data_IF_546996329381
#
_entry.id   IF_546996329381
#
_cell.length_a   1.000
_cell.length_b   1.000
_cell.length_c   1.000
_cell.angle_alpha   90.00
_cell.angle_beta   90.00
_cell.angle_gamma   90.00
#
_symmetry.space_group_name_H-M   'P 1'
#
loop_
_entity.id
_entity.type
_entity.pdbx_description
1 polymer ?
#
# COMPACT_ATOMS: atom_id res chain seq x y z
N UNK A 1 -27.76 -26.65 16.81
CA UNK A 1 -27.92 -28.14 15.99
C UNK A 1 -26.97 -28.07 14.88
N UNK A 2 -26.45 -27.07 13.87
CA UNK A 2 -25.80 -26.79 12.89
C UNK A 2 -24.83 -27.04 12.57
N UNK A 3 -24.00 -26.56 14.23
CA UNK A 3 -22.42 -27.12 14.24
C UNK A 3 -21.64 -28.87 14.01
N UNK A 4 -22.99 -29.51 14.03
CA UNK A 4 -23.09 -31.09 13.83
C UNK A 4 -22.33 -31.63 15.19
N UNK A 5 -21.66 -30.92 16.06
CA UNK A 5 -20.87 -31.80 17.27
C UNK A 5 -21.17 -32.67 17.84
N UNK A 6 -20.99 -33.99 18.10
CA UNK A 6 -21.21 -34.75 18.88
C UNK A 6 -21.90 -34.30 20.52
N UNK A 7 -23.12 -34.97 20.55
CA UNK A 7 -23.72 -34.40 21.86
C UNK A 7 -22.85 -34.11 23.40
N UNK A 8 -22.07 -35.08 23.73
CA UNK A 8 -21.27 -35.86 24.42
C UNK A 8 -19.73 -34.12 24.43
N UNK A 9 -19.69 -33.97 23.13
CA UNK A 9 -19.10 -33.15 23.32
C UNK A 9 -19.60 -31.66 23.42
N UNK A 10 -20.28 -31.65 23.48
CA UNK A 10 -21.01 -29.75 23.46
C UNK A 10 -20.81 -29.06 24.46
N UNK A 11 -20.68 -29.85 25.96
CA UNK A 11 -20.29 -28.82 26.94
C UNK A 11 -19.17 -28.82 27.46
N UNK A 12 -17.95 -29.99 26.68
CA UNK A 12 -16.52 -29.49 26.25
C UNK A 12 -16.58 -27.97 25.49
N UNK A 13 -16.68 -28.05 24.33
CA UNK A 13 -16.39 -27.15 22.79
C UNK A 13 -17.72 -26.06 23.43
N UNK A 14 -18.57 -25.63 24.11
CA UNK A 14 -19.05 -24.12 24.25
C UNK A 14 -18.38 -23.21 25.07
N UNK A 15 -17.15 -23.65 25.94
CA UNK A 15 -16.43 -22.97 26.84
C UNK A 15 -15.54 -22.34 25.79
N UNK A 16 -15.12 -23.61 24.98
CA UNK A 16 -14.07 -22.76 23.92
C UNK A 16 -14.34 -21.84 23.28
N UNK A 17 -15.39 -21.94 22.64
CA UNK A 17 -16.03 -20.68 21.95
C UNK A 17 -16.37 -19.24 22.88
N UNK A 18 -16.89 -19.35 23.58
CA UNK A 18 -17.01 -18.16 24.46
C UNK A 18 -15.74 -17.64 24.86
N UNK A 19 -14.81 -18.44 25.20
CA UNK A 19 -13.33 -18.29 25.35
C UNK A 19 -12.87 -17.25 23.92
N UNK A 20 -12.88 -17.93 22.69
CA UNK A 20 -12.57 -17.20 21.64
C UNK A 20 -13.80 -15.90 21.32
N UNK A 21 -14.36 -16.16 21.43
CA UNK A 21 -15.39 -14.41 21.44
C UNK A 21 -14.95 -13.49 22.50
N UNK A 22 -14.61 -13.67 23.78
CA UNK A 22 -13.60 -13.03 24.41
C UNK A 22 -12.61 -12.63 24.28
N UNK A 23 -11.91 -13.41 23.43
CA UNK A 23 -10.63 -12.46 22.63
C UNK A 23 -11.34 -12.11 21.70
N UNK A 24 -11.74 -12.40 20.93
CA UNK A 24 -12.18 -11.84 19.76
C UNK A 24 -12.87 -10.10 19.95
N UNK A 25 -13.86 -9.82 20.62
CA UNK A 25 -14.65 -8.63 21.44
C UNK A 25 -13.39 -8.21 22.64
N UNK A 26 -12.54 -8.51 23.27
CA UNK A 26 -11.82 -8.05 24.11
C UNK A 26 -10.13 -7.33 23.23
N UNK A 27 -10.17 -7.58 22.28
CA UNK A 27 -8.94 -7.92 21.24
C UNK A 27 -8.84 -6.74 20.36
N UNK A 28 -10.44 -6.54 20.11
CA UNK A 28 -10.82 -5.73 19.06
C UNK A 28 -10.26 -6.73 17.74
N UNK A 29 -10.52 -7.67 17.71
CA UNK A 29 -10.01 -8.50 16.69
C UNK A 29 -10.55 -8.60 15.14
N UNK A 30 -10.50 -8.75 14.20
CA UNK A 30 -11.32 -9.33 13.10
C UNK A 30 -11.30 -9.90 12.57
N UNK A 31 -10.54 -11.27 13.07
CA UNK A 31 -10.36 -12.60 13.32
C UNK A 31 -9.83 -13.59 14.56
N UNK A 32 -10.36 -14.51 14.60
CA UNK A 32 -9.90 -15.34 15.89
C UNK A 32 -9.98 -16.87 15.20
N UNK A 33 -8.85 -17.60 14.39
CA UNK A 33 -9.38 -18.34 13.72
C UNK A 33 -8.46 -20.01 14.28
N UNK A 34 -9.27 -20.67 15.16
CA UNK A 34 -8.84 -21.58 15.40
C UNK A 34 -8.19 -23.02 14.53
N UNK A 35 -7.72 -23.62 14.49
CA UNK A 35 -6.83 -24.70 13.48
C UNK A 35 -5.42 -25.11 13.23
N UNK A 36 -5.67 -26.61 13.78
CA UNK A 36 -6.88 -27.39 14.09
C UNK A 36 -7.33 -27.35 16.03
N UNK A 37 -8.22 -27.19 15.65
CA UNK A 37 -9.17 -27.63 17.02
C UNK A 37 -9.72 -29.43 17.64
N UNK A 38 -8.72 -29.33 18.64
CA UNK A 38 -8.39 -30.70 18.52
C UNK A 38 -8.84 -31.38 19.86
N UNK A 39 -9.52 -32.57 19.57
CA UNK A 39 -9.88 -33.45 20.69
C UNK A 39 -8.78 -34.54 21.29
N UNK A 40 -8.15 -34.19 22.09
CA UNK A 40 -6.92 -35.06 23.21
C UNK A 40 -8.05 -36.58 22.88
N UNK A 41 -6.78 -37.47 23.43
CA UNK A 41 -7.07 -39.16 23.94
C UNK A 41 -8.39 -38.83 25.17
N UNK A 42 -7.38 -38.12 26.41
CA UNK A 42 -8.11 -37.70 27.71
C UNK A 42 -9.69 -37.09 27.58
N UNK A 43 -9.70 -36.69 26.19
CA UNK A 43 -11.31 -36.31 25.93
C UNK A 43 -11.31 -34.78 26.13
N UNK A 44 -9.85 -33.90 26.19
CA UNK A 44 -10.37 -32.38 26.29
C UNK A 44 -10.27 -31.87 24.82
N UNK A 45 -10.69 -30.35 24.96
CA UNK A 45 -10.47 -29.53 23.81
C UNK A 45 -9.22 -28.81 23.69
N UNK A 46 -8.83 -28.80 22.76
CA UNK A 46 -6.96 -27.81 22.74
C UNK A 46 -7.28 -27.04 21.63
N UNK A 47 -6.91 -25.65 21.59
CA UNK A 47 -6.48 -25.10 20.49
C UNK A 47 -5.43 -25.22 20.36
N UNK A 48 -4.88 -26.56 19.50
CA UNK A 48 -3.81 -26.55 19.23
C UNK A 48 -2.58 -25.41 18.28
N UNK A 49 -3.10 -25.13 17.26
CA UNK A 49 -2.99 -23.47 16.86
C UNK A 49 -4.32 -22.73 16.41
N UNK A 50 -3.41 -21.88 16.20
CA UNK A 50 -4.61 -20.37 16.12
C UNK A 50 -4.07 -18.99 15.46
N UNK A 51 -4.49 -18.29 14.83
CA UNK A 51 -4.13 -17.11 13.68
C UNK A 51 -5.06 -15.87 14.70
N UNK A 52 -5.04 -14.87 15.03
CA UNK A 52 -5.77 -13.60 15.40
C UNK A 52 -4.92 -12.76 14.63
N UNK A 53 -6.35 -11.95 14.18
CA UNK A 53 -6.00 -10.36 13.21
C UNK A 53 -6.72 -9.95 14.08
N UNK A 54 -5.60 -8.50 13.87
CA UNK A 54 -5.90 -7.42 15.03
C UNK A 54 -6.83 -6.38 14.25
N UNK A 55 -7.44 -5.79 14.99
CA UNK A 55 -7.93 -4.12 14.22
C UNK A 55 -7.48 -2.75 14.65
N UNK A 56 -6.14 -2.52 13.45
CA UNK A 56 -5.37 -1.64 13.66
C UNK A 56 -6.07 -0.23 13.85
N UNK A 57 -7.38 0.09 13.47
CA UNK A 57 -7.63 1.47 14.00
C UNK A 57 -8.26 1.37 15.44
N UNK A 58 -8.10 0.15 16.24
CA UNK A 58 -8.50 0.01 17.65
C UNK A 58 -6.98 0.33 18.54
N UNK A 59 -5.82 0.05 17.89
CA UNK A 59 -4.30 0.17 18.33
C UNK A 59 -4.31 1.34 19.91
N UNK A 60 -5.36 2.56 19.18
CA UNK A 60 -5.30 3.80 20.23
C UNK A 60 -5.67 3.51 21.76
N UNK A 61 -6.41 1.88 21.95
CA UNK A 61 -6.94 1.61 22.94
C UNK A 61 -6.20 0.33 23.94
N UNK A 62 -4.92 -0.55 22.77
CA UNK A 62 -4.85 -1.17 23.45
C UNK A 62 -2.92 -1.30 22.93
N UNK A 63 -2.36 -0.45 24.13
CA UNK A 63 -0.92 -0.04 23.76
C UNK A 63 -0.02 -1.74 24.06
N UNK A 64 -0.76 -2.65 24.08
CA UNK A 64 -0.12 -4.12 24.00
C UNK A 64 0.06 -4.95 22.72
N UNK A 65 -0.93 -4.43 21.65
CA UNK A 65 -0.53 -5.03 20.58
C UNK A 65 0.59 -4.38 19.94
N UNK A 66 1.27 -3.47 19.97
CA UNK A 66 2.18 -2.98 19.84
C UNK A 66 3.57 -4.28 20.02
N UNK A 67 3.67 -4.88 20.81
CA UNK A 67 4.47 -6.16 21.81
C UNK A 67 4.24 -7.41 20.87
N UNK A 68 3.15 -7.49 20.18
CA UNK A 68 3.06 -8.80 19.45
C UNK A 68 3.60 -8.39 18.09
N UNK A 69 3.86 -7.45 17.80
CA UNK A 69 4.20 -6.95 16.54
C UNK A 69 5.84 -7.68 16.33
N UNK A 70 5.75 -8.32 15.12
CA UNK A 70 7.10 -8.82 14.63
C UNK A 70 7.89 -7.64 13.55
N UNK A 71 8.48 -6.77 13.78
CA UNK A 71 8.95 -6.05 13.28
C UNK A 71 9.97 -6.38 11.97
N UNK A 72 11.03 -7.29 12.56
CA UNK A 72 12.20 -7.86 11.99
C UNK A 72 11.36 -9.03 10.43
N UNK A 73 10.14 -9.16 10.69
CA UNK A 73 9.34 -10.18 9.34
C UNK A 73 9.19 -8.77 8.59
N UNK A 74 8.73 -8.09 9.04
CA UNK A 74 8.60 -7.12 7.64
C UNK A 74 9.04 -6.74 6.46
N UNK A 75 8.69 -6.65 5.72
CA UNK A 75 9.40 -5.81 4.12
C UNK A 75 10.21 -4.20 4.83
N UNK A 76 11.29 -4.14 4.50
CA UNK A 76 11.72 -2.77 4.85
C UNK A 76 11.59 -1.75 4.30
N UNK A 77 10.79 -1.87 3.01
CA UNK A 77 10.31 -0.86 2.50
C UNK A 77 9.11 -0.38 3.19
N UNK A 78 8.53 -1.70 3.43
CA UNK A 78 7.01 -1.16 4.13
C UNK A 78 6.98 -0.80 5.24
N UNK A 79 8.10 -1.57 6.14
CA UNK A 79 8.48 -0.37 7.01
C UNK A 79 9.05 0.92 7.24
N UNK A 80 9.76 1.20 6.22
CA UNK A 80 10.42 2.52 5.61
C UNK A 80 8.81 3.46 5.59
N UNK A 81 8.10 3.13 4.73
CA UNK A 81 6.85 3.63 4.21
C UNK A 81 5.87 3.48 5.44
N UNK A 82 5.50 2.70 6.03
CA UNK A 82 4.96 2.71 7.72
C UNK A 82 5.79 3.92 8.81
N UNK A 83 7.11 4.04 8.65
CA UNK A 83 7.60 5.01 9.69
C UNK A 83 7.15 6.24 9.28
N UNK A 84 7.60 6.62 7.78
CA UNK A 84 7.14 8.32 7.53
C UNK A 84 5.27 7.74 7.07
N UNK A 85 4.48 7.42 7.92
CA UNK A 85 2.86 7.24 7.91
C UNK A 85 2.35 7.27 6.57
N UNK A 86 2.78 6.87 5.40
CA UNK A 86 2.82 6.13 4.28
C UNK A 86 1.92 4.62 4.36
N UNK A 87 1.06 4.81 3.67
CA UNK A 87 0.46 3.09 3.31
C UNK A 87 1.17 2.64 1.83
N UNK A 88 2.14 1.68 2.42
CA UNK A 88 2.66 0.98 1.16
C UNK A 88 2.58 -0.52 1.34
N UNK A 89 1.99 -1.28 -0.47
CA UNK A 89 2.28 -2.49 -0.18
C UNK A 89 3.26 -3.04 -1.35
N UNK A 90 4.19 -3.73 -1.16
CA UNK A 90 5.22 -4.26 -2.14
C UNK A 90 4.12 -5.18 -3.00
N UNK A 91 4.44 -5.02 -4.30
CA UNK A 91 3.36 -6.44 -5.27
C UNK A 91 5.01 -6.88 -5.99
N UNK A 92 4.74 -7.78 -7.13
CA UNK A 92 6.11 -8.45 -8.03
C UNK A 92 5.54 -7.29 -9.57
N UNK A 93 6.41 -6.62 -9.74
CA UNK A 93 6.64 -5.13 -11.07
C UNK A 93 7.24 -4.55 -11.15
N UNK A 94 7.00 -3.39 -12.42
CA UNK A 94 8.48 -2.65 -12.75
C UNK A 94 7.92 -0.99 -12.63
N UNK A 95 6.70 -0.71 -12.96
CA UNK A 95 6.12 0.65 -12.60
C UNK A 95 6.12 1.14 -11.05
N UNK A 96 6.52 1.62 -10.65
CA UNK A 96 6.30 2.09 -9.70
C UNK A 96 4.85 2.94 -9.23
N UNK A 97 4.02 2.93 -8.59
CA UNK A 97 3.07 3.76 -8.44
C UNK A 97 2.82 4.55 -7.15
N UNK A 98 2.51 6.19 -7.26
CA UNK A 98 2.37 6.80 -6.45
C UNK A 98 1.06 7.74 -6.56
N UNK A 99 -0.10 7.44 -5.63
CA UNK A 99 -1.61 8.62 -6.10
C UNK A 99 -1.97 8.84 -4.76
N UNK A 100 -2.80 9.68 -4.57
CA UNK A 100 -3.85 10.37 -3.47
C UNK A 100 -5.06 9.50 -3.61
N UNK A 101 -5.55 8.29 -2.51
CA UNK A 101 -6.67 7.88 -2.12
C UNK A 101 -6.68 6.47 -2.53
N UNK A 102 -7.00 5.84 -1.65
CA UNK A 102 -6.67 4.01 -2.09
C UNK A 102 -7.23 3.75 -3.02
N UNK A 103 -8.52 4.48 -3.33
CA UNK A 103 -9.63 4.00 -4.53
C UNK A 103 -8.79 4.60 -6.11
N UNK A 104 -7.74 5.35 -5.79
CA UNK A 104 -7.77 5.86 -7.32
C UNK A 104 -6.24 5.05 -7.82
N UNK A 105 -5.63 4.76 -6.69
CA UNK A 105 -4.33 4.11 -6.53
C UNK A 105 -4.54 2.53 -6.90
N UNK A 106 -5.54 2.12 -6.25
CA UNK A 106 -6.12 0.74 -7.43
C UNK A 106 -6.60 0.86 -8.60
N UNK A 107 -7.32 1.60 -8.93
CA UNK A 107 -7.67 1.82 -10.34
C UNK A 107 -6.15 2.01 -11.45
N UNK A 108 -5.43 3.05 -10.12
CA UNK A 108 -3.80 3.13 -10.93
C UNK A 108 -3.29 1.76 -11.70
N UNK A 109 -3.00 0.69 -10.48
CA UNK A 109 -2.56 -0.60 -10.55
C UNK A 109 -3.57 -0.95 -11.90
N UNK A 110 -5.04 -1.02 -12.18
CA UNK A 110 -5.80 -1.61 -12.92
C UNK A 110 -5.16 -1.35 -14.68
N UNK A 111 -4.98 -0.07 -14.91
CA UNK A 111 -5.01 0.59 -16.04
C UNK A 111 -3.45 0.46 -16.38
N UNK A 112 -2.28 0.37 -15.75
CA UNK A 112 -1.29 0.03 -15.97
C UNK A 112 -0.93 -1.10 -16.18
N UNK A 113 -1.37 -2.34 -14.84
CA UNK A 113 -1.34 -3.69 -15.85
C UNK A 113 -2.16 -3.81 -16.99
N UNK A 114 -3.14 -3.47 -17.36
CA UNK A 114 -3.83 -3.86 -19.10
C UNK A 114 -2.96 -3.30 -19.93
N UNK A 115 -2.37 -1.95 -19.61
CA UNK A 115 -1.27 -1.14 -20.44
C UNK A 115 -0.21 -1.75 -20.72
N UNK A 116 0.21 -2.33 -19.49
CA UNK A 116 1.78 -3.06 -19.24
C UNK A 116 1.40 -4.33 -20.57
N UNK A 117 0.54 -5.05 -21.00
CA UNK A 117 -0.12 -5.99 -21.76
C UNK A 117 0.78 -5.93 -23.09
N UNK A 118 0.56 -4.85 -23.74
CA UNK A 118 0.98 -4.20 -24.90
C UNK A 118 2.34 -3.97 -24.71
N UNK A 119 3.16 -3.88 -23.42
CA UNK A 119 4.56 -3.57 -23.51
C UNK A 119 5.19 -5.44 -22.59
N UNK A 120 4.97 -6.33 -23.31
CA UNK A 120 6.08 -7.06 -22.52
C UNK A 120 5.26 -8.01 -20.98
N UNK A 121 4.14 -7.70 -20.62
CA UNK A 121 3.40 -7.92 -19.38
C UNK A 121 4.03 -6.99 -18.03
N UNK A 122 4.31 -5.84 -18.38
CA UNK A 122 4.89 -5.18 -17.24
C UNK A 122 3.85 -4.86 -16.25
N UNK A 123 4.11 -5.03 -14.87
CA UNK A 123 3.08 -4.60 -14.37
C UNK A 123 3.20 -3.88 -12.88
N UNK A 124 2.41 -3.24 -12.13
CA UNK A 124 2.58 -2.52 -10.96
C UNK A 124 2.97 -3.36 -10.28
N UNK A 125 4.52 -2.20 -9.51
CA UNK A 125 5.67 -2.46 -8.37
C UNK A 125 5.16 -2.90 -7.08
N UNK A 126 3.84 -1.81 -6.63
CA UNK A 126 3.63 -1.64 -5.57
C UNK A 126 2.18 -0.76 -5.10
N UNK A 127 1.43 -0.72 -4.22
CA UNK A 127 0.62 0.25 -4.02
C UNK A 127 1.24 1.43 -3.07
N UNK A 128 0.98 2.55 -3.52
CA UNK A 128 1.27 3.58 -2.55
C UNK A 128 0.26 4.82 -2.79
N UNK A 129 -0.04 5.02 -1.30
CA UNK A 129 -1.44 5.84 -0.99
C UNK A 129 -0.60 6.96 -0.29
N UNK A 130 -0.51 8.14 -0.98
CA UNK A 130 0.00 8.87 0.04
C UNK A 130 -1.03 10.19 0.60
N UNK A 131 -2.46 9.50 0.93
CA UNK A 131 -3.45 10.30 1.68
C UNK A 131 -4.01 11.42 0.47
N UNK A 132 -5.37 12.16 1.13
CA UNK A 132 -5.59 13.81 0.37
C UNK A 132 -4.71 14.75 1.06
N UNK A 133 -4.13 14.96 2.21
CA UNK A 133 -3.16 15.87 2.28
C UNK A 133 -2.00 15.79 2.15
N UNK A 134 -1.25 15.63 1.06
CA UNK A 134 -0.15 15.24 0.64
C UNK A 134 0.70 16.64 0.60
N UNK A 135 1.94 16.73 1.53
CA UNK A 135 3.13 17.72 1.83
C UNK A 135 4.03 17.43 0.64
N UNK A 136 4.85 18.18 0.48
CA UNK A 136 6.01 18.35 0.02
C UNK A 136 6.61 16.42 1.03
N UNK A 137 7.19 16.97 1.74
CA UNK A 137 7.96 15.90 2.63
C UNK A 137 7.46 14.73 2.49
N UNK A 138 5.60 14.25 2.34
CA UNK A 138 5.12 13.01 1.94
C UNK A 138 5.35 12.91 0.55
N UNK A 139 5.66 13.76 0.05
CA UNK A 139 5.89 13.43 -1.78
C UNK A 139 7.03 13.04 -1.97
N UNK A 140 8.26 13.30 -1.25
CA UNK A 140 9.60 12.80 -0.99
C UNK A 140 10.18 11.80 -0.68
N UNK A 141 9.14 11.78 0.60
CA UNK A 141 9.43 10.25 1.42
C UNK A 141 8.78 9.13 0.36
N UNK A 142 7.54 9.18 -0.17
CA UNK A 142 6.93 8.32 -1.07
C UNK A 142 7.93 7.80 -2.64
N UNK A 143 8.62 9.16 -2.61
CA UNK A 143 9.70 8.67 -4.26
C UNK A 143 10.69 8.34 -3.23
N UNK A 144 11.48 8.16 -2.21
CA UNK A 144 12.42 7.50 -1.32
C UNK A 144 11.70 5.86 -1.48
N UNK A 145 11.56 5.59 -1.29
CA UNK A 145 10.67 4.35 -0.75
C UNK A 145 10.49 3.66 -2.45
N UNK A 146 10.01 4.50 -3.41
CA UNK A 146 9.82 3.72 -4.94
C UNK A 146 11.31 3.65 -5.49
N UNK A 147 12.34 4.90 -5.18
CA UNK A 147 13.05 4.79 -5.82
C UNK A 147 14.25 4.02 -5.51
N UNK A 148 14.47 3.74 -4.39
CA UNK A 148 14.82 2.46 -3.61
C UNK A 148 14.60 1.20 -3.99
N UNK A 149 13.42 0.85 -4.05
CA UNK A 149 13.20 -0.59 -4.99
C UNK A 149 13.49 -0.98 -6.14
N UNK A 150 14.76 -1.89 -5.97
CA UNK A 150 15.87 -2.13 -7.33
C UNK A 150 14.66 -2.51 -8.60
N UNK A 151 13.56 -3.52 -8.34
CA UNK A 151 12.53 -3.77 -9.45
C UNK A 151 12.17 -2.84 -10.12
N UNK A 152 11.79 -1.78 -9.32
CA UNK A 152 11.25 -0.71 -10.28
C UNK A 152 12.43 0.42 -11.32
N UNK A 153 11.60 0.29 -12.41
CA UNK A 153 12.02 1.00 -13.57
C UNK A 153 11.65 2.08 -14.39
N UNK A 154 10.33 2.41 -13.98
CA UNK A 154 9.62 3.79 -14.09
C UNK A 154 8.69 4.05 -13.00
N UNK A 155 8.19 4.78 -12.76
CA UNK A 155 7.45 5.36 -11.55
C UNK A 155 6.15 6.35 -12.19
N UNK A 156 5.19 5.70 -12.13
CA UNK A 156 3.84 6.69 -12.36
C UNK A 156 3.16 7.58 -11.18
N UNK A 157 3.57 8.72 -10.70
CA UNK A 157 2.50 9.63 -10.06
C UNK A 157 1.35 10.09 -10.51
N UNK A 158 -0.05 9.58 -10.59
CA UNK A 158 -1.20 9.57 -10.56
C UNK A 158 -1.95 10.40 -9.16
N UNK A 159 -2.10 11.70 -9.18
CA UNK A 159 -2.76 12.57 -7.90
C UNK A 159 -3.66 13.23 -9.07
N UNK A 160 -5.14 12.85 -7.70
CA UNK A 160 -6.17 13.97 -8.48
C UNK A 160 -6.59 15.14 -6.96
N UNK A 161 -6.04 16.27 -7.48
CA UNK A 161 -5.96 17.54 -6.51
C UNK A 161 -7.59 17.93 -6.11
N UNK A 162 -8.10 17.68 -5.23
CA UNK A 162 -8.78 17.79 -3.83
C UNK A 162 -8.64 19.06 -3.17
N UNK A 163 -8.95 18.56 -1.68
CA UNK A 163 -7.71 19.53 -0.74
C UNK A 163 -6.59 19.60 -1.34
N UNK A 164 -5.90 18.71 -1.25
CA UNK A 164 -4.25 19.00 -1.87
C UNK A 164 -4.84 19.61 -2.73
N UNK A 165 -4.11 20.62 -3.44
CA UNK A 165 -3.75 21.21 -4.91
C UNK A 165 -2.73 20.86 -5.72
N UNK A 166 -2.75 21.23 -6.98
CA UNK A 166 -2.20 20.41 -7.66
C UNK A 166 -0.42 20.60 -8.08
N UNK A 167 -0.26 22.13 -7.60
CA UNK A 167 0.75 23.24 -7.74
C UNK A 167 1.46 22.35 -6.15
N UNK A 168 0.65 22.26 -5.26
CA UNK A 168 1.62 21.77 -3.88
C UNK A 168 2.31 20.23 -4.55
N UNK A 169 1.36 20.02 -4.71
CA UNK A 169 1.89 18.37 -5.33
C UNK A 169 3.27 18.66 -6.47
N UNK A 170 3.35 19.53 -7.81
CA UNK A 170 4.09 20.04 -8.52
C UNK A 170 4.92 19.98 -7.53
N UNK A 171 5.25 21.29 -6.95
CA UNK A 171 6.31 21.80 -5.82
C UNK A 171 6.87 20.66 -5.08
N UNK A 172 6.49 20.00 -4.53
CA UNK A 172 6.55 18.56 -3.91
C UNK A 172 7.30 17.43 -5.00
N UNK A 173 7.48 17.45 -6.24
CA UNK A 173 8.04 16.49 -6.85
C UNK A 173 9.01 17.01 -7.24
N UNK A 174 9.01 18.63 -7.71
CA UNK A 174 10.49 19.16 -7.78
C UNK A 174 11.50 19.29 -6.98
N UNK A 175 10.85 19.36 -5.79
CA UNK A 175 11.67 19.50 -4.08
C UNK A 175 12.27 18.01 -3.91
N UNK A 176 11.45 17.07 -4.23
CA UNK A 176 11.85 15.96 -3.98
C UNK A 176 13.21 15.55 -4.60
N UNK A 177 12.57 14.97 -6.24
CA UNK A 177 13.97 15.30 -7.41
C UNK A 177 15.40 15.94 -6.74
N UNK A 178 14.87 17.58 -6.48
CA UNK A 178 16.07 18.71 -6.09
C UNK A 178 16.72 17.72 -4.60
N UNK A 179 16.13 17.14 -3.62
CA UNK A 179 16.55 16.30 -2.50
C UNK A 179 17.44 15.06 -2.61
N UNK A 180 16.41 14.37 -3.57
CA UNK A 180 17.40 12.87 -4.16
C UNK A 180 18.45 13.09 -5.36
N UNK A 181 18.43 14.38 -5.86
CA UNK A 181 19.58 14.57 -6.96
C UNK A 181 19.79 13.49 -7.79
N UNK A 182 21.51 12.75 -7.82
CA UNK A 182 22.00 12.11 -8.71
C UNK A 182 21.22 10.32 -8.40
N UNK A 183 20.80 9.99 -6.60
CA UNK A 183 20.18 8.79 -6.68
C UNK A 183 18.24 8.75 -7.36
N UNK A 184 17.77 10.01 -7.94
CA UNK A 184 16.81 9.96 -8.99
C UNK A 184 17.43 9.25 -9.96
N UNK A 185 16.96 7.93 -10.61
CA UNK A 185 18.02 7.44 -11.64
C UNK A 185 16.42 6.80 -12.81
N UNK A 186 15.45 7.14 -12.08
CA UNK A 186 14.08 6.25 -12.75
C UNK A 186 13.46 7.24 -13.57
N UNK A 187 12.93 7.19 -14.93
CA UNK A 187 11.97 8.10 -15.44
C UNK A 187 10.42 8.28 -14.25
N UNK A 188 9.83 9.23 -14.20
CA UNK A 188 8.79 9.60 -13.60
C UNK A 188 7.94 9.95 -14.70
N UNK A 189 6.54 9.70 -14.81
CA UNK A 189 5.19 9.91 -15.23
C UNK A 189 4.23 10.31 -14.38
N UNK A 190 3.87 11.86 -14.90
CA UNK A 190 2.75 12.62 -13.82
C UNK A 190 1.64 12.64 -14.58
N UNK A 191 0.54 12.20 -14.02
CA UNK A 191 -0.40 13.09 -14.39
C UNK A 191 -1.34 13.77 -13.17
N UNK A 192 -1.26 14.88 -13.12
CA UNK A 192 -2.17 15.58 -12.20
C UNK A 192 -3.54 16.33 -12.57
N UNK A 193 -4.46 16.60 -11.66
CA UNK A 193 -6.06 16.97 -12.39
C UNK A 193 -6.46 17.20 -10.91
N UNK A 194 -7.46 18.04 -11.54
CA UNK A 194 -8.12 18.75 -10.53
C UNK A 194 -7.72 19.69 -9.82
N UNK A 195 -8.23 19.93 -8.59
CA UNK A 195 -7.81 21.53 -8.29
C UNK A 195 -6.46 21.98 -8.56
N UNK A 196 -6.49 23.65 -9.19
CA UNK A 196 -4.91 24.19 -9.45
C UNK A 196 -3.78 23.59 -10.79
N UNK A 197 -4.71 22.64 -11.19
CA UNK A 197 -4.18 22.01 -12.42
C UNK A 197 -2.98 22.72 -13.11
N UNK A 198 -3.45 23.51 -14.24
CA UNK A 198 -3.21 24.45 -14.83
C UNK A 198 -1.59 25.13 -14.13
N UNK A 199 -1.36 25.30 -12.63
CA UNK A 199 -0.73 26.05 -12.13
C UNK A 199 0.91 24.49 -11.62
N UNK A 200 -0.09 23.29 -11.41
CA UNK A 200 0.71 22.38 -11.30
C UNK A 200 1.78 21.78 -12.14
N UNK A 201 1.16 21.79 -13.35
CA UNK A 201 1.55 21.51 -14.73
C UNK A 201 2.17 22.94 -15.20
N UNK A 202 2.27 24.17 -15.09
CA UNK A 202 2.98 25.05 -15.23
C UNK A 202 4.51 24.70 -14.52
N UNK A 203 4.29 24.85 -13.44
CA UNK A 203 5.26 24.28 -12.22
C UNK A 203 6.28 23.28 -12.83
N UNK A 204 5.83 21.74 -12.85
CA UNK A 204 6.72 21.37 -13.85
C UNK A 204 7.04 21.11 -15.20
N UNK A 205 6.67 21.73 -15.66
CA UNK A 205 6.96 22.30 -17.50
C UNK A 205 8.32 23.30 -17.14
N UNK A 206 7.82 24.30 -16.08
CA UNK A 206 9.31 25.54 -15.74
C UNK A 206 10.30 24.81 -15.06
N UNK A 207 10.50 23.21 -14.21
CA UNK A 207 11.48 22.73 -13.41
C UNK A 207 12.13 22.06 -14.78
N UNK A 208 11.39 21.64 -16.14
CA UNK A 208 12.07 20.85 -17.24
C UNK A 208 12.45 19.61 -16.59
N UNK A 209 12.40 18.98 -15.56
CA UNK A 209 13.46 18.26 -15.20
C UNK A 209 13.52 16.76 -16.26
N UNK A 210 14.47 16.31 -16.24
CA UNK A 210 14.91 15.26 -17.60
C UNK A 210 14.06 14.09 -17.51
N UNK A 211 13.92 13.80 -16.03
CA UNK A 211 13.30 12.41 -16.03
C UNK A 211 11.56 12.56 -15.37
N UNK A 212 11.08 14.03 -15.51
CA UNK A 212 10.06 13.97 -15.71
C UNK A 212 8.70 14.39 -16.95
N UNK A 213 8.42 13.20 -17.52
CA UNK A 213 6.87 13.41 -18.22
C UNK A 213 5.76 13.78 -17.82
N UNK A 214 5.45 15.26 -18.44
CA UNK A 214 3.92 15.19 -17.56
C UNK A 214 2.73 14.52 -18.62
N UNK A 215 1.63 14.03 -18.23
CA UNK A 215 0.81 13.07 -19.34
C UNK A 215 -1.01 13.92 -18.49
N UNK A 216 -1.56 14.35 -19.70
CA UNK A 216 -3.42 14.27 -19.96
C UNK A 216 -3.96 13.68 -19.27
N UNK A 217 -3.76 12.29 -19.54
CA UNK A 217 -4.76 11.29 -18.95
C UNK A 217 -4.30 10.23 -18.49
N UNK A 218 -5.04 9.38 -18.14
CA UNK A 218 -4.49 8.48 -16.86
C UNK A 218 -4.80 7.33 -17.83
N UNK A 219 -4.81 6.89 -19.01
CA UNK A 219 -4.62 5.61 -20.04
C UNK A 219 -3.25 6.15 -20.17
N UNK A 220 -3.32 7.52 -20.82
CA UNK A 220 -1.91 7.94 -21.42
C UNK A 220 -0.71 7.83 -20.37
N UNK A 221 -0.32 8.52 -19.76
CA UNK A 221 0.23 8.49 -18.52
C UNK A 221 0.19 6.52 -18.22
N UNK A 222 -0.43 5.76 -17.86
CA UNK A 222 -0.28 4.93 -17.49
C UNK A 222 0.85 3.51 -18.84
N UNK A 223 0.17 3.97 -20.16
CA UNK A 223 0.95 3.54 -21.19
C UNK A 223 2.85 4.28 -21.41
N UNK A 224 2.56 4.90 -21.47
CA UNK A 224 4.14 6.00 -21.09
C UNK A 224 4.86 5.24 -19.65
N UNK A 225 4.31 4.95 -18.52
CA UNK A 225 5.07 4.86 -17.60
C UNK A 225 5.13 3.25 -17.80
N UNK A 226 4.38 2.27 -18.84
CA UNK A 226 4.65 0.59 -18.78
C UNK A 226 5.92 0.72 -20.09
N UNK A 227 5.76 1.69 -21.08
CA UNK A 227 6.85 1.63 -22.56
C UNK A 227 8.18 2.10 -21.82
N UNK A 228 8.04 2.95 -20.89
CA UNK A 228 9.37 3.20 -20.43
C UNK A 228 10.15 2.05 -19.21
N UNK A 229 9.00 1.39 -18.47
CA UNK A 229 9.66 0.60 -17.66
C UNK A 229 10.35 -0.50 -18.13
N UNK A 230 9.40 -0.94 -19.70
CA UNK A 230 10.03 -2.17 -20.65
C UNK A 230 11.13 -1.47 -21.37
N UNK A 231 11.50 -0.37 -21.69
CA UNK A 231 12.77 -0.21 -22.48
C UNK A 231 13.97 -0.07 -21.32
N UNK A 232 13.58 0.44 -19.91
CA UNK A 232 14.68 0.04 -18.87
C UNK A 232 14.71 -1.39 -18.02
N UNK A 233 14.04 -2.38 -18.96
CA UNK A 233 14.28 -3.98 -18.48
C UNK A 233 15.11 -4.66 -19.14
#
# INVERSE_FOLDING_TARGET
IDAKFPAELVDKVAPVFVKLYNVFKGEDATLVEVNPLVLTEEGDIIALDGKVTLDENADFRHPKHALLEDAAAADPLEAKAKAAGLNYVKLDGEVGIIGNGAGLVMSTLDVVAYAGENFGSVKPANFLDIGGGASAEVMAAGLDVILGDPQVKSVFVNVFGGITSCDAVADGIVQALAMLGDAATKPLVVRLDGNNVEEGRRILAEAAHPLVTAADTMDGAADKAAELAHKGA
#
